data_IF_577334823881
#
_entry.id   IF_577334823881
#
_cell.length_a   1.000
_cell.length_b   1.000
_cell.length_c   1.000
_cell.angle_alpha   90.00
_cell.angle_beta   90.00
_cell.angle_gamma   90.00
#
_symmetry.space_group_name_H-M   'P 1'
#
loop_
_entity.id
_entity.type
_entity.pdbx_description
1 polymer ?
#
# COMPACT_ATOMS: atom_id res chain seq x y z
N UNK A 1 -44.13 -17.05 -36.14
CA UNK A 1 -42.65 -18.16 -36.55
C UNK A 1 -43.53 -18.98 -37.13
N UNK A 2 -42.94 -19.66 -38.32
CA UNK A 2 -43.29 -20.73 -39.02
C UNK A 2 -42.26 -21.75 -38.16
N UNK A 3 -42.99 -23.22 -38.31
CA UNK A 3 -42.17 -24.36 -38.27
C UNK A 3 -41.10 -24.15 -39.05
N UNK A 4 -40.78 -24.10 -40.19
CA UNK A 4 -39.69 -23.65 -40.85
C UNK A 4 -38.58 -22.66 -40.68
N UNK A 5 -38.83 -21.72 -40.20
CA UNK A 5 -38.13 -20.61 -39.41
C UNK A 5 -37.12 -21.15 -38.20
N UNK A 6 -38.10 -21.99 -37.45
CA UNK A 6 -37.56 -22.90 -36.08
C UNK A 6 -36.10 -24.04 -36.61
N UNK A 7 -36.77 -24.61 -37.61
CA UNK A 7 -35.96 -25.76 -38.42
C UNK A 7 -34.78 -24.88 -38.64
N UNK A 8 -34.67 -24.01 -39.61
CA UNK A 8 -33.90 -22.87 -40.31
C UNK A 8 -32.49 -22.47 -38.87
N UNK A 9 -33.06 -21.61 -37.59
CA UNK A 9 -32.24 -21.34 -37.01
C UNK A 9 -31.51 -22.52 -36.26
N UNK A 10 -32.41 -23.61 -36.04
CA UNK A 10 -31.80 -24.92 -35.53
C UNK A 10 -30.73 -25.45 -36.58
N UNK A 11 -30.55 -25.28 -37.30
CA UNK A 11 -29.59 -25.55 -38.19
C UNK A 11 -28.38 -24.57 -38.29
N UNK A 12 -28.63 -23.23 -38.34
CA UNK A 12 -27.93 -22.16 -38.00
C UNK A 12 -26.73 -22.29 -36.50
N UNK A 13 -27.55 -22.82 -35.71
CA UNK A 13 -27.05 -22.82 -34.28
C UNK A 13 -25.79 -24.39 -34.38
N UNK A 14 -26.52 -25.12 -35.57
CA UNK A 14 -25.02 -26.64 -35.39
C UNK A 14 -24.09 -26.09 -36.07
N UNK A 15 -24.02 -24.98 -37.28
CA UNK A 15 -22.85 -24.66 -37.97
C UNK A 15 -21.96 -24.14 -37.32
N UNK A 16 -22.07 -23.17 -35.80
CA UNK A 16 -21.00 -22.71 -35.04
C UNK A 16 -20.33 -23.78 -34.44
N UNK A 17 -20.59 -24.96 -34.26
CA UNK A 17 -19.35 -25.42 -33.25
C UNK A 17 -18.24 -26.56 -34.61
N UNK A 18 -19.23 -26.65 -35.67
CA UNK A 18 -18.11 -26.75 -37.32
C UNK A 18 -17.18 -25.75 -37.22
N UNK A 19 -17.31 -24.60 -37.18
CA UNK A 19 -16.25 -23.30 -37.45
C UNK A 19 -15.70 -23.68 -36.42
N UNK A 20 -15.89 -23.63 -35.36
CA UNK A 20 -15.10 -23.53 -34.18
C UNK A 20 -14.21 -24.87 -34.47
N UNK A 21 -14.25 -25.95 -34.71
CA UNK A 21 -13.48 -27.28 -34.85
C UNK A 21 -12.44 -26.86 -35.87
N UNK A 22 -13.16 -26.53 -37.00
CA UNK A 22 -12.45 -25.93 -37.86
C UNK A 22 -11.36 -25.14 -38.13
N UNK A 23 -11.07 -24.11 -37.01
CA UNK A 23 -10.05 -23.05 -36.47
C UNK A 23 -9.30 -23.66 -35.45
N UNK A 24 -9.88 -24.64 -34.88
CA UNK A 24 -8.74 -25.53 -33.95
C UNK A 24 -7.86 -26.02 -34.86
N UNK A 25 -8.66 -27.16 -36.04
CA UNK A 25 -7.79 -27.86 -36.96
C UNK A 25 -6.64 -27.16 -37.53
N UNK A 26 -7.42 -25.88 -38.27
CA UNK A 26 -6.47 -25.01 -38.87
C UNK A 26 -5.64 -24.84 -37.92
N UNK A 27 -5.51 -24.14 -36.80
CA UNK A 27 -4.46 -24.08 -35.86
C UNK A 27 -3.52 -24.89 -35.67
N UNK A 28 -4.30 -26.42 -35.11
CA UNK A 28 -3.07 -27.18 -34.88
C UNK A 28 -2.36 -28.01 -36.26
N UNK A 29 -3.12 -27.36 -37.57
CA UNK A 29 -1.98 -28.15 -38.61
C UNK A 29 -0.89 -27.32 -39.42
N UNK A 30 -1.10 -25.08 -38.92
CA UNK A 30 0.01 -24.29 -38.84
C UNK A 30 1.02 -24.68 -37.87
N UNK A 31 0.65 -24.74 -36.52
CA UNK A 31 1.38 -25.10 -35.77
C UNK A 31 2.03 -26.28 -34.92
N UNK A 32 1.25 -26.89 -35.25
CA UNK A 32 1.81 -28.35 -34.34
C UNK A 32 0.52 -28.54 -33.48
N UNK A 33 0.04 -29.81 -32.74
CA UNK A 33 -0.64 -30.45 -31.46
C UNK A 33 0.08 -29.95 -30.51
N UNK A 34 1.58 -30.32 -30.68
CA UNK A 34 2.65 -29.92 -29.32
C UNK A 34 2.54 -28.97 -29.19
N UNK A 35 2.45 -27.70 -29.74
CA UNK A 35 2.91 -26.11 -29.75
C UNK A 35 2.05 -25.65 -28.39
N UNK A 36 0.67 -26.12 -28.47
CA UNK A 36 -0.11 -25.10 -27.39
C UNK A 36 0.22 -25.87 -26.22
N UNK A 37 0.47 -27.13 -25.68
CA UNK A 37 0.93 -27.59 -24.56
C UNK A 37 2.28 -26.48 -24.10
N UNK A 38 3.36 -26.29 -24.73
CA UNK A 38 4.71 -25.84 -24.75
C UNK A 38 4.41 -24.07 -24.49
N UNK A 39 3.58 -23.50 -25.38
CA UNK A 39 2.90 -22.03 -24.97
C UNK A 39 2.50 -21.68 -23.73
N UNK A 40 1.57 -22.89 -23.03
CA UNK A 40 1.06 -22.48 -21.76
C UNK A 40 2.14 -23.18 -20.50
N UNK A 41 2.95 -24.03 -21.11
CA UNK A 41 4.02 -24.09 -19.80
C UNK A 41 5.41 -22.87 -19.83
N UNK A 42 5.11 -22.29 -21.01
CA UNK A 42 5.91 -21.22 -21.04
C UNK A 42 5.28 -19.88 -20.16
N UNK A 43 3.94 -19.48 -20.69
CA UNK A 43 3.05 -18.85 -20.34
C UNK A 43 3.34 -18.95 -18.56
N UNK A 44 2.68 -20.34 -18.12
CA UNK A 44 2.50 -20.51 -16.87
C UNK A 44 3.64 -20.11 -15.78
N UNK A 45 4.91 -20.32 -16.78
CA UNK A 45 5.85 -19.99 -16.01
C UNK A 45 6.14 -18.17 -15.79
N UNK A 46 5.99 -17.49 -16.97
CA UNK A 46 6.52 -16.32 -16.65
C UNK A 46 5.47 -15.44 -15.95
N UNK A 47 4.20 -15.63 -16.06
CA UNK A 47 3.12 -15.58 -14.88
C UNK A 47 3.26 -15.83 -13.50
N UNK A 48 4.00 -16.72 -13.53
CA UNK A 48 4.27 -17.59 -12.05
C UNK A 48 5.45 -16.87 -11.37
N UNK A 49 6.89 -16.03 -12.31
CA UNK A 49 7.62 -15.44 -12.27
C UNK A 49 7.11 -13.67 -12.09
N UNK A 50 6.40 -13.46 -12.94
CA UNK A 50 5.93 -12.08 -12.81
C UNK A 50 5.17 -11.82 -11.05
N UNK A 51 4.18 -12.76 -11.03
CA UNK A 51 3.58 -12.78 -9.52
C UNK A 51 4.42 -12.83 -8.61
N UNK A 52 5.83 -13.43 -8.31
CA UNK A 52 6.90 -13.70 -7.43
C UNK A 52 7.55 -12.51 -7.56
N UNK A 53 7.45 -11.66 -8.62
CA UNK A 53 8.42 -10.35 -8.73
C UNK A 53 7.82 -9.33 -8.22
N UNK A 54 6.16 -9.29 -8.41
CA UNK A 54 5.21 -8.14 -7.92
C UNK A 54 5.34 -8.23 -6.40
N UNK A 55 5.23 -9.52 -6.15
CA UNK A 55 5.13 -9.46 -4.39
C UNK A 55 6.56 -9.31 -3.70
N UNK A 56 7.52 -8.93 -4.41
CA UNK A 56 8.78 -9.22 -3.59
C UNK A 56 9.06 -7.31 -3.69
N UNK A 57 8.25 -6.96 -4.72
CA UNK A 57 8.64 -5.31 -4.89
C UNK A 57 7.49 -4.53 -3.96
N UNK A 58 6.29 -5.16 -3.57
CA UNK A 58 5.77 -4.79 -2.52
C UNK A 58 5.53 -4.56 -1.54
N UNK A 59 6.42 -5.96 -1.30
CA UNK A 59 7.47 -5.72 0.19
C UNK A 59 8.63 -4.67 0.36
N UNK A 60 9.55 -4.73 -0.47
CA UNK A 60 10.18 -3.77 -0.83
C UNK A 60 9.94 -2.39 -0.36
N UNK A 61 8.98 -2.03 -1.24
CA UNK A 61 8.17 -0.68 -1.16
C UNK A 61 7.54 -0.60 -0.10
N UNK A 62 6.77 -1.65 1.05
CA UNK A 62 5.83 -1.45 2.17
C UNK A 62 7.28 -1.36 3.36
N UNK A 63 8.07 -2.01 3.56
CA UNK A 63 9.38 -2.09 3.83
C UNK A 63 9.99 -0.28 3.86
N UNK A 64 9.85 0.01 2.75
CA UNK A 64 10.64 1.65 2.48
C UNK A 64 9.63 2.46 3.01
N UNK A 65 8.76 2.45 2.89
CA UNK A 65 7.41 3.06 3.47
C UNK A 65 7.38 3.33 5.26
N UNK A 66 7.43 2.22 5.54
CA UNK A 66 7.54 1.55 6.97
C UNK A 66 8.78 2.27 7.43
N UNK A 67 9.97 2.58 6.93
CA UNK A 67 11.29 3.16 7.19
C UNK A 67 10.92 4.80 7.21
N UNK A 68 10.60 4.94 6.10
CA UNK A 68 10.38 6.42 6.15
C UNK A 68 9.66 7.25 6.84
N UNK A 69 8.21 6.71 7.57
CA UNK A 69 7.27 6.77 8.07
C UNK A 69 8.43 7.00 9.90
N UNK A 70 8.98 5.71 9.93
CA UNK A 70 9.79 5.87 11.30
C UNK A 70 10.51 6.71 11.05
N UNK A 71 11.23 7.30 10.36
CA UNK A 71 12.55 8.24 10.51
C UNK A 71 11.78 9.23 10.36
N UNK A 72 10.35 9.85 9.78
CA UNK A 72 9.52 10.97 9.55
C UNK A 72 9.25 11.18 11.11
N UNK A 73 8.85 10.54 11.99
CA UNK A 73 8.09 10.44 13.39
C UNK A 73 9.46 10.36 14.18
N UNK A 74 10.86 10.23 14.16
CA UNK A 74 11.83 10.51 14.76
C UNK A 74 12.31 11.92 14.61
N UNK A 75 12.22 12.28 13.18
CA UNK A 75 12.61 13.47 13.06
C UNK A 75 11.71 14.73 13.85
N UNK A 76 10.55 14.62 13.53
CA UNK A 76 9.52 15.06 14.67
C UNK A 76 9.49 14.92 15.89
N UNK A 77 9.65 14.28 16.49
CA UNK A 77 9.92 14.01 17.82
C UNK A 77 11.16 14.86 18.66
N UNK A 78 12.63 14.86 17.26
CA UNK A 78 13.16 15.37 17.47
C UNK A 78 13.26 17.24 17.63
N UNK A 79 12.28 17.37 16.93
CA UNK A 79 12.21 19.19 16.75
C UNK A 79 11.29 19.39 17.67
N UNK A 80 10.46 18.17 17.82
CA UNK A 80 9.64 18.92 19.56
C UNK A 80 10.49 18.79 20.50
N UNK A 81 11.15 18.46 20.88
CA UNK A 81 11.99 18.06 21.94
C UNK A 81 13.29 19.60 21.87
N UNK A 82 13.59 20.13 20.61
CA UNK A 82 14.14 21.47 20.23
C UNK A 82 13.25 22.35 20.72
N UNK A 83 11.93 22.30 20.70
CA UNK A 83 11.44 23.45 20.96
C UNK A 83 10.59 23.39 22.09
N UNK A 84 10.74 22.48 23.23
CA UNK A 84 10.41 22.09 24.15
C UNK A 84 12.20 22.54 25.02
N UNK A 85 13.45 22.56 24.42
CA UNK A 85 14.58 22.47 25.11
C UNK A 85 14.68 21.65 25.89
N UNK A 86 14.25 19.86 25.17
CA UNK A 86 14.97 18.81 25.38
C UNK A 86 15.76 18.32 25.08
N UNK A 87 16.91 17.85 26.04
CA UNK A 87 18.24 17.70 25.12
C UNK A 87 17.82 16.03 24.54
N UNK A 88 17.87 16.45 22.64
CA UNK A 88 17.68 14.94 22.00
C UNK A 88 19.44 13.61 21.90
N UNK A 89 20.21 14.43 22.46
CA UNK A 89 21.44 13.81 21.93
C UNK A 89 21.69 12.87 23.13
N UNK A 90 21.82 11.69 22.37
CA UNK A 90 22.58 10.41 23.46
C UNK A 90 20.98 9.62 24.42
N UNK A 91 19.91 10.04 23.78
CA UNK A 91 18.73 9.47 24.89
C UNK A 91 17.93 8.66 24.12
N UNK A 92 17.53 7.58 24.31
CA UNK A 92 16.76 6.45 24.12
C UNK A 92 15.46 6.86 23.55
N UNK A 93 14.94 6.24 22.37
CA UNK A 93 13.48 6.92 22.16
C UNK A 93 12.32 7.06 22.72
N UNK A 94 12.08 5.60 24.04
CA UNK A 94 11.44 5.56 25.22
C UNK A 94 12.10 6.96 26.22
N UNK A 95 13.35 7.23 26.66
CA UNK A 95 13.67 8.54 27.32
C UNK A 95 13.25 9.39 26.79
N UNK A 96 13.19 9.66 25.58
CA UNK A 96 13.08 11.32 24.79
C UNK A 96 11.60 11.37 25.01
N UNK A 97 11.24 10.62 24.72
CA UNK A 97 9.18 10.63 24.47
C UNK A 97 8.78 11.32 26.09
N UNK A 98 9.35 10.50 27.19
CA UNK A 98 8.93 10.40 28.56
C UNK A 98 9.35 12.20 28.95
N UNK A 99 10.48 12.36 28.06
CA UNK A 99 11.33 13.62 29.05
C UNK A 99 10.05 14.69 27.63
N UNK A 100 10.15 14.64 27.26
CA UNK A 100 9.18 15.76 26.01
C UNK A 100 8.03 15.49 26.63
N UNK A 101 7.23 14.21 26.75
CA UNK A 101 5.76 14.10 27.93
C UNK A 101 5.89 15.31 29.18
N UNK A 102 7.14 15.19 30.06
CA UNK A 102 6.99 16.08 31.40
C UNK A 102 7.39 17.08 30.80
N UNK A 103 7.83 17.50 30.04
CA UNK A 103 8.50 19.07 29.59
C UNK A 103 7.06 19.95 29.02
N UNK A 104 5.91 18.93 28.19
CA UNK A 104 4.90 19.66 27.85
C UNK A 104 4.40 20.59 28.80
N UNK A 105 3.79 19.21 30.32
CA UNK A 105 3.43 19.85 31.46
C UNK A 105 3.64 21.25 31.63
N UNK A 106 5.34 21.52 31.76
CA UNK A 106 5.94 22.36 32.24
C UNK A 106 5.87 24.34 31.31
N UNK A 107 6.10 23.59 29.84
CA UNK A 107 6.07 24.39 29.00
C UNK A 107 5.24 25.66 28.90
N UNK A 108 5.58 26.37 28.45
CA UNK A 108 4.88 27.47 27.85
C UNK A 108 3.97 27.24 26.99
N UNK A 109 2.82 28.19 27.07
CA UNK A 109 1.99 28.41 25.40
C UNK A 109 2.50 28.07 24.45
N UNK A 110 3.60 28.73 24.26
CA UNK A 110 4.32 28.90 22.80
C UNK A 110 4.90 27.71 22.41
N UNK A 111 6.19 27.13 23.35
CA UNK A 111 6.58 25.92 23.38
C UNK A 111 5.76 24.62 22.90
N UNK A 112 4.62 24.74 23.63
CA UNK A 112 3.51 24.01 23.58
C UNK A 112 3.00 23.73 21.94
N UNK A 113 2.62 25.34 21.57
CA UNK A 113 2.52 25.42 20.13
C UNK A 113 3.38 25.04 18.85
N UNK A 114 4.70 25.50 19.25
CA UNK A 114 5.61 25.14 18.28
C UNK A 114 5.75 23.48 18.45
N UNK A 115 6.02 22.90 19.72
CA UNK A 115 6.13 21.73 19.45
C UNK A 115 4.81 20.65 19.07
N UNK A 116 3.41 21.35 18.91
CA UNK A 116 2.38 20.64 18.09
C UNK A 116 2.36 20.89 16.87
N UNK A 117 3.25 22.24 16.76
CA UNK A 117 3.31 22.24 15.11
C UNK A 117 4.81 20.82 14.68
N UNK A 118 5.41 20.89 15.03
CA UNK A 118 7.06 20.22 15.12
C UNK A 118 6.24 18.49 14.99
N UNK A 119 5.14 18.36 15.53
CA UNK A 119 4.99 16.71 15.86
C UNK A 119 3.54 16.20 14.51
N UNK A 120 3.29 17.82 13.94
CA UNK A 120 1.74 17.71 12.82
C UNK A 120 0.76 17.15 13.81
N UNK A 121 0.16 17.73 15.35
CA UNK A 121 -0.71 17.24 15.62
C UNK A 121 -1.34 18.06 16.46
N UNK A 122 -0.56 19.74 15.69
CA UNK A 122 -1.43 20.96 16.03
C UNK A 122 -3.02 21.26 14.93
N UNK A 123 -3.89 21.60 15.63
CA UNK A 123 -5.05 21.61 14.91
C UNK A 123 -5.59 23.40 15.48
N UNK A 124 -6.13 24.05 14.27
CA UNK A 124 -6.58 25.09 14.25
C UNK A 124 -7.65 25.34 15.55
N UNK A 125 -7.04 26.39 16.31
CA UNK A 125 -8.43 27.17 17.42
C UNK A 125 -8.09 26.13 18.34
N UNK A 126 -7.25 25.51 18.61
CA UNK A 126 -7.27 24.62 19.96
C UNK A 126 -6.59 24.84 21.37
N UNK A 127 -7.56 25.00 21.85
CA UNK A 127 -6.83 25.53 23.44
C UNK A 127 -5.16 24.56 23.90
N UNK A 128 -4.35 25.27 24.19
CA UNK A 128 -3.24 24.79 25.05
C UNK A 128 -3.54 23.31 25.52
N UNK A 129 -4.72 22.89 26.26
CA UNK A 129 -4.72 21.75 26.89
C UNK A 129 -4.82 21.01 25.96
N UNK A 130 -5.13 21.40 24.78
CA UNK A 130 -5.70 19.88 24.21
C UNK A 130 -4.51 19.44 23.49
N UNK A 131 -3.64 21.07 23.17
CA UNK A 131 -2.56 20.41 22.66
C UNK A 131 -1.43 19.63 23.31
N UNK A 132 -1.14 19.83 24.53
CA UNK A 132 -0.76 18.91 25.29
C UNK A 132 -0.92 17.51 26.03
N UNK A 133 -2.01 17.37 25.53
CA UNK A 133 -2.77 15.98 25.50
C UNK A 133 -2.45 15.40 23.98
N UNK A 134 -2.63 15.86 22.89
CA UNK A 134 -2.67 15.38 21.82
C UNK A 134 -0.82 14.82 21.56
N UNK A 135 -0.31 16.04 22.54
CA UNK A 135 1.04 15.68 21.97
C UNK A 135 1.55 14.29 22.85
N UNK A 136 1.15 14.16 24.10
CA UNK A 136 1.76 13.48 24.90
C UNK A 136 0.76 11.80 24.22
N UNK A 137 -0.19 12.25 23.65
CA UNK A 137 -1.31 10.58 22.83
C UNK A 137 -0.29 10.28 21.56
N UNK A 138 0.42 11.79 20.93
CA UNK A 138 1.45 11.12 19.78
C UNK A 138 2.24 10.49 20.05
N UNK A 139 3.19 10.50 20.90
CA UNK A 139 4.34 10.10 21.86
C UNK A 139 4.32 8.67 22.05
N UNK A 140 2.95 8.16 22.26
CA UNK A 140 2.29 7.07 22.48
C UNK A 140 3.50 6.56 24.30
N UNK A 141 2.64 7.45 25.55
CA UNK A 141 3.33 7.39 26.46
C UNK A 141 2.67 7.19 27.69
#
# INVERSE_FOLDING_TARGET
MSVGDVWNVAAQIEGIEWIIILIIVAVLLLFGPQKIPDLFRGFGRALGEFRRGRMEVEREISAELTQLDTRDARVRVEKAAGALGVPATGRSELQLKLDIARAVDRASDDQVVSAAQAMNVYSSGADVIRLKEQIIKALNV
#
